data_IF_681859070182
#
_entry.id   IF_681859070182
#
_cell.length_a   1.000
_cell.length_b   1.000
_cell.length_c   1.000
_cell.angle_alpha   90.00
_cell.angle_beta   90.00
_cell.angle_gamma   90.00
#
_symmetry.space_group_name_H-M   'P 1'
#
loop_
_entity.id
_entity.type
_entity.pdbx_description
1 polymer ?
#
# COMPACT_ATOMS: atom_id res chain seq x y z
N UNK A 1 13.80 -13.47 -6.23
CA UNK A 1 12.37 -13.45 -5.86
C UNK A 1 12.27 -13.19 -4.72
N UNK A 2 12.69 -12.90 -4.49
CA UNK A 2 12.82 -11.54 -2.83
C UNK A 2 12.96 -9.93 -3.07
N UNK A 3 13.94 -9.86 -4.21
CA UNK A 3 14.26 -8.50 -4.53
C UNK A 3 12.63 -7.59 -4.64
N UNK A 4 11.83 -8.08 -5.02
CA UNK A 4 10.47 -6.92 -5.33
C UNK A 4 10.00 -6.45 -3.52
N UNK A 5 10.07 -7.66 -2.84
CA UNK A 5 9.60 -7.49 -2.04
C UNK A 5 10.38 -6.45 -0.78
N UNK A 6 11.88 -6.45 -1.03
CA UNK A 6 12.96 -6.19 -0.53
C UNK A 6 12.83 -3.93 -0.92
N UNK A 7 12.55 -3.93 -2.13
CA UNK A 7 12.13 -2.75 -2.77
C UNK A 7 11.20 -2.24 -2.23
N UNK A 8 9.81 -2.90 -1.91
CA UNK A 8 8.44 -2.43 -1.52
C UNK A 8 8.72 -2.32 -0.01
N UNK A 9 9.48 -3.05 0.93
CA UNK A 9 9.53 -3.02 2.20
C UNK A 9 10.50 -1.64 2.20
N UNK A 10 11.22 -1.30 1.74
CA UNK A 10 12.42 -0.06 0.84
C UNK A 10 11.09 1.59 1.16
N UNK A 11 10.22 1.04 0.03
CA UNK A 11 9.28 2.08 -0.61
C UNK A 11 8.40 2.59 0.84
N UNK A 12 8.11 1.31 1.56
CA UNK A 12 6.70 1.73 2.97
C UNK A 12 7.54 2.30 3.98
N UNK A 13 8.63 1.61 4.32
CA UNK A 13 9.38 1.86 5.42
C UNK A 13 10.39 3.11 5.15
N UNK A 14 10.94 3.42 4.34
CA UNK A 14 11.95 4.53 3.95
C UNK A 14 11.71 5.69 2.96
N UNK A 15 10.89 5.13 2.38
CA UNK A 15 10.92 6.29 1.48
C UNK A 15 9.53 7.44 2.33
N UNK A 16 9.74 8.67 2.67
CA UNK A 16 9.04 10.27 3.36
C UNK A 16 8.08 10.11 2.48
N UNK A 17 7.94 10.49 1.33
CA UNK A 17 7.26 10.99 0.45
C UNK A 17 5.77 10.36 0.48
N UNK A 18 6.12 8.68 -0.05
CA UNK A 18 5.38 7.68 -0.41
C UNK A 18 4.53 7.31 0.94
N UNK A 19 5.09 7.24 2.35
CA UNK A 19 4.80 7.34 3.92
C UNK A 19 3.89 8.70 4.05
N UNK A 20 3.90 9.84 3.56
CA UNK A 20 3.13 10.85 3.38
C UNK A 20 1.71 10.73 2.87
N UNK A 21 2.18 10.66 1.71
CA UNK A 21 1.05 9.86 0.47
C UNK A 21 0.21 9.02 1.09
N UNK A 22 0.50 7.70 2.11
CA UNK A 22 -0.25 6.95 2.64
C UNK A 22 -0.92 7.09 3.78
N UNK A 23 -0.48 8.21 4.12
CA UNK A 23 -0.94 8.92 5.74
C UNK A 23 -0.19 7.91 7.07
N UNK A 24 0.68 7.52 6.58
CA UNK A 24 1.71 7.22 7.89
C UNK A 24 2.76 7.43 8.61
N UNK A 25 2.97 8.61 7.64
CA UNK A 25 3.92 9.35 7.75
C UNK A 25 3.44 10.36 9.32
N UNK A 26 4.20 10.80 10.13
CA UNK A 26 3.55 11.53 10.95
C UNK A 26 4.76 13.17 11.22
N UNK A 27 4.22 13.87 11.59
CA UNK A 27 4.88 14.95 11.66
C UNK A 27 5.49 15.10 13.17
N UNK A 28 5.33 14.72 14.08
CA UNK A 28 5.72 14.12 15.33
C UNK A 28 5.36 12.81 15.61
N UNK A 29 6.46 12.28 16.27
CA UNK A 29 7.01 10.93 16.87
C UNK A 29 7.51 10.16 15.59
N UNK A 30 7.37 8.92 15.77
CA UNK A 30 7.61 7.53 14.97
C UNK A 30 5.98 7.23 13.88
N UNK A 31 5.97 7.29 13.30
CA UNK A 31 4.97 6.87 12.16
C UNK A 31 4.80 5.81 11.96
N UNK A 32 3.83 5.05 11.38
CA UNK A 32 3.56 3.54 11.37
C UNK A 32 4.40 2.76 10.38
N UNK A 33 5.23 2.19 11.39
CA UNK A 33 6.29 0.79 10.27
C UNK A 33 5.60 -0.18 10.05
N UNK A 34 5.89 -0.84 8.43
CA UNK A 34 5.20 -2.18 8.75
C UNK A 34 6.19 -3.03 8.79
N UNK A 35 6.35 -4.40 9.40
CA UNK A 35 7.28 -5.81 9.31
C UNK A 35 7.26 -6.34 7.65
N UNK A 36 8.44 -6.45 7.27
CA UNK A 36 8.36 -7.08 6.25
C UNK A 36 7.73 -8.32 6.02
N UNK A 37 7.45 -9.15 7.01
CA UNK A 37 6.31 -10.12 7.02
C UNK A 37 5.01 -9.73 7.06
N UNK A 38 4.54 -8.42 7.93
CA UNK A 38 3.40 -8.02 7.23
C UNK A 38 2.74 -7.65 5.83
N UNK A 39 3.97 -6.91 5.39
CA UNK A 39 3.80 -6.62 3.96
C UNK A 39 3.69 -8.26 3.11
N UNK A 40 4.82 -9.01 2.94
CA UNK A 40 4.28 -10.39 2.19
C UNK A 40 3.13 -10.98 2.65
N UNK A 41 2.16 -11.00 3.84
CA UNK A 41 1.27 -11.11 4.39
C UNK A 41 0.06 -10.39 3.70
N UNK A 42 -0.02 -9.62 3.54
CA UNK A 42 -0.90 -8.41 3.08
C UNK A 42 -0.66 -8.66 1.59
N UNK A 43 0.25 -8.26 0.86
CA UNK A 43 0.66 -8.63 -0.38
C UNK A 43 -0.38 -10.01 -1.14
N UNK A 44 -0.21 -11.18 -0.12
CA UNK A 44 0.00 -12.51 -0.67
C UNK A 44 -2.02 -12.69 -0.23
N UNK A 45 -2.57 -11.80 0.53
CA UNK A 45 -3.59 -11.88 0.46
C UNK A 45 -4.68 -10.91 -0.74
N UNK A 46 -3.93 -10.42 -1.57
CA UNK A 46 -4.44 -9.48 -2.72
C UNK A 46 -4.37 -10.91 -3.85
N UNK A 47 -5.51 -11.50 -3.94
CA UNK A 47 -6.09 -12.34 -5.32
C UNK A 47 -6.95 -11.12 -6.19
N UNK A 48 -6.93 -11.80 -7.32
CA UNK A 48 -7.39 -11.53 -8.82
C UNK A 48 -9.06 -10.93 -8.50
N UNK A 49 -9.73 -11.41 -7.36
CA UNK A 49 -11.20 -11.31 -7.46
C UNK A 49 -11.09 -10.04 -6.18
N UNK A 50 -9.89 -9.50 -5.18
CA UNK A 50 -9.90 -8.29 -4.57
C UNK A 50 -9.65 -7.39 -5.31
N UNK A 51 -8.48 -7.54 -6.86
CA UNK A 51 -8.05 -6.79 -7.32
C UNK A 51 -9.49 -6.16 -8.10
N UNK A 52 -10.31 -6.99 -8.60
CA UNK A 52 -11.27 -6.63 -9.26
C UNK A 52 -12.47 -5.42 -8.77
N UNK A 53 -12.84 -6.39 -7.47
CA UNK A 53 -13.73 -5.19 -6.59
C UNK A 53 -13.32 -3.88 -6.38
N UNK A 54 -11.71 -3.85 -6.32
CA UNK A 54 -11.44 -2.74 -6.16
C UNK A 54 -11.06 -2.11 -7.16
N UNK A 55 -10.98 -2.43 -8.36
CA UNK A 55 -11.40 -1.74 -9.67
C UNK A 55 -12.28 -0.98 -10.06
N UNK A 56 -13.55 -1.77 -9.63
CA UNK A 56 -14.93 -1.90 -9.88
C UNK A 56 -15.49 -0.51 -9.17
N UNK A 57 -15.17 -0.48 -7.82
CA UNK A 57 -15.01 0.37 -7.31
C UNK A 57 -14.82 1.78 -7.31
N UNK A 58 -13.51 1.94 -7.78
CA UNK A 58 -12.54 2.64 -8.07
C UNK A 58 -13.81 3.46 -9.81
N UNK A 59 -13.68 2.53 -10.57
CA UNK A 59 -14.38 2.63 -11.74
C UNK A 59 -16.04 3.77 -11.62
N UNK A 60 -16.65 2.69 -10.76
CA UNK A 60 -17.80 3.52 -10.29
C UNK A 60 -17.77 4.92 -9.76
N UNK A 61 -16.93 5.40 -8.90
CA UNK A 61 -16.66 6.49 -7.90
C UNK A 61 -16.36 7.38 -9.27
N UNK A 62 -15.44 7.07 -10.06
CA UNK A 62 -14.88 7.95 -11.52
C UNK A 62 -16.35 8.61 -11.89
N UNK A 63 -16.66 7.34 -12.33
CA UNK A 63 -18.17 7.38 -13.62
C UNK A 63 -18.94 8.51 -12.62
N UNK A 64 -19.48 8.23 -11.11
CA UNK A 64 -20.20 9.36 -10.53
C UNK A 64 -19.86 10.64 -10.50
N UNK A 65 -18.31 11.16 -10.20
CA UNK A 65 -17.77 12.63 -10.50
C UNK A 65 -17.61 12.89 -12.14
N UNK A 66 -17.49 12.44 -12.90
CA UNK A 66 -18.26 13.18 -14.32
C UNK A 66 -19.31 13.32 -14.13
#
# INVERSE_FOLDING_TARGET
MDADYDRLDDFVNHHKQIRQILGVETIFGEGKRFSRQSIKDKVSLLDEDIINKINEVVVRLIWQVV
#
